data_IF_353061698844
#
_entry.id   IF_353061698844
#
_cell.length_a   1.000
_cell.length_b   1.000
_cell.length_c   1.000
_cell.angle_alpha   90.00
_cell.angle_beta   90.00
_cell.angle_gamma   90.00
#
_symmetry.space_group_name_H-M   'P 1'
#
loop_
_entity.id
_entity.type
_entity.pdbx_description
1 polymer ?
#
# COMPACT_ATOMS: atom_id res chain seq x y z
N UNK A 1 -173.01 48.16 -23.88
CA UNK A 1 -174.27 46.99 -23.75
C UNK A 1 -173.09 46.09 -24.52
N UNK A 2 -172.85 44.92 -23.58
CA UNK A 2 -172.70 43.21 -23.82
C UNK A 2 -171.57 42.93 -24.61
N UNK A 3 -170.90 43.33 -25.50
CA UNK A 3 -169.79 42.17 -26.13
C UNK A 3 -168.47 42.26 -25.73
N UNK A 4 -167.50 41.83 -25.55
CA UNK A 4 -166.23 42.03 -25.45
C UNK A 4 -165.62 42.49 -24.47
N UNK A 5 -166.12 42.51 -22.89
CA UNK A 5 -165.83 42.27 -21.92
C UNK A 5 -165.10 40.24 -21.81
N UNK A 6 -165.35 39.50 -22.55
CA UNK A 6 -165.29 38.42 -23.27
C UNK A 6 -164.00 38.17 -23.67
N UNK A 7 -163.40 39.34 -24.57
CA UNK A 7 -161.67 38.72 -25.09
C UNK A 7 -160.77 39.49 -24.14
N UNK A 8 -161.06 40.72 -23.20
CA UNK A 8 -160.70 40.85 -21.54
C UNK A 8 -160.77 39.50 -20.92
N UNK A 9 -161.68 38.16 -20.88
CA UNK A 9 -161.67 36.81 -20.15
C UNK A 9 -161.29 36.07 -21.14
N UNK A 10 -160.96 35.69 -22.68
CA UNK A 10 -160.69 34.87 -23.69
C UNK A 10 -159.19 34.91 -23.67
N UNK A 11 -157.96 35.88 -23.59
CA UNK A 11 -157.11 35.70 -24.17
C UNK A 11 -156.38 35.41 -22.62
N UNK A 12 -157.19 35.86 -21.59
CA UNK A 12 -156.32 35.48 -20.10
C UNK A 12 -156.34 33.97 -20.18
N UNK A 13 -156.74 33.14 -20.95
CA UNK A 13 -156.67 31.90 -20.87
C UNK A 13 -156.20 30.59 -22.14
N UNK A 14 -155.41 31.28 -22.86
CA UNK A 14 -154.67 30.66 -24.02
C UNK A 14 -152.96 31.34 -23.84
N UNK A 15 -152.50 30.38 -22.82
CA UNK A 15 -151.06 30.05 -22.92
C UNK A 15 -150.05 30.82 -21.58
N UNK A 16 -150.82 30.82 -20.49
CA UNK A 16 -149.88 30.51 -19.22
C UNK A 16 -149.75 28.66 -19.13
N UNK A 17 -149.36 28.63 -20.34
CA UNK A 17 -148.51 27.14 -20.49
C UNK A 17 -147.06 27.37 -21.71
N UNK A 18 -146.53 28.44 -20.97
CA UNK A 18 -144.97 28.38 -22.13
C UNK A 18 -143.85 28.73 -20.54
N UNK A 19 -143.59 27.51 -19.85
CA UNK A 19 -142.88 27.78 -18.55
C UNK A 19 -141.35 27.92 -18.94
N UNK A 20 -140.85 28.60 -17.34
CA UNK A 20 -139.70 29.01 -17.18
C UNK A 20 -138.68 29.84 -18.35
N UNK A 21 -137.88 30.71 -17.89
CA UNK A 21 -136.63 31.35 -18.18
C UNK A 21 -136.79 32.68 -17.61
N UNK A 22 -136.98 33.16 -16.63
CA UNK A 22 -136.98 34.92 -16.32
C UNK A 22 -134.69 34.90 -16.92
N UNK A 23 -135.09 35.75 -18.02
CA UNK A 23 -133.11 36.31 -18.64
C UNK A 23 -132.63 36.28 -17.62
N UNK A 24 -132.70 36.89 -16.28
CA UNK A 24 -131.81 37.28 -15.07
C UNK A 24 -131.28 35.83 -14.60
N UNK A 25 -132.44 34.76 -14.32
CA UNK A 25 -131.61 33.56 -14.19
C UNK A 25 -130.64 32.94 -14.92
N UNK A 26 -131.02 32.86 -16.22
CA UNK A 26 -129.86 32.62 -17.06
C UNK A 26 -128.29 33.21 -17.06
N UNK A 27 -128.75 34.44 -16.87
CA UNK A 27 -127.12 35.74 -17.07
C UNK A 27 -126.76 35.27 -15.32
N UNK A 28 -127.47 34.97 -14.77
CA UNK A 28 -126.94 34.53 -13.91
C UNK A 28 -126.03 33.62 -13.11
N UNK A 29 -126.30 32.69 -14.74
CA UNK A 29 -125.34 31.15 -14.65
C UNK A 29 -124.28 31.76 -15.93
N UNK A 30 -124.55 32.33 -16.89
CA UNK A 30 -123.38 32.39 -17.96
C UNK A 30 -122.58 33.13 -17.99
N UNK A 31 -122.60 34.03 -16.76
CA UNK A 31 -121.37 35.15 -17.01
C UNK A 31 -120.58 34.08 -16.24
N UNK A 32 -120.78 33.87 -14.88
CA UNK A 32 -119.79 33.02 -14.06
C UNK A 32 -119.27 31.62 -14.77
N UNK A 33 -119.68 30.94 -15.43
CA UNK A 33 -118.94 30.07 -16.38
C UNK A 33 -118.86 30.14 -17.83
N UNK A 34 -118.95 31.65 -18.30
CA UNK A 34 -118.15 32.28 -19.08
C UNK A 34 -116.90 32.97 -18.37
N UNK A 35 -116.63 33.25 -17.44
CA UNK A 35 -115.73 33.68 -16.57
C UNK A 35 -114.41 32.34 -16.51
N UNK A 36 -114.86 31.11 -16.03
CA UNK A 36 -114.46 29.79 -15.79
C UNK A 36 -113.75 29.64 -17.17
N UNK A 37 -114.69 29.77 -17.84
CA UNK A 37 -114.13 29.08 -19.30
C UNK A 37 -113.17 30.21 -19.49
N UNK A 38 -112.58 31.69 -19.37
CA UNK A 38 -111.63 32.40 -19.82
C UNK A 38 -110.73 31.99 -18.71
N UNK A 39 -110.42 31.27 -17.36
CA UNK A 39 -109.56 31.20 -16.49
C UNK A 39 -108.96 29.94 -16.95
N UNK A 40 -109.90 28.62 -17.37
CA UNK A 40 -109.42 27.68 -18.13
C UNK A 40 -109.09 27.66 -19.17
N UNK A 41 -109.11 28.49 -20.03
CA UNK A 41 -108.41 28.48 -21.27
C UNK A 41 -106.77 29.55 -21.23
N UNK A 42 -106.74 30.27 -20.25
CA UNK A 42 -105.49 31.00 -19.72
C UNK A 42 -104.46 30.09 -18.99
N UNK A 43 -105.30 29.13 -18.28
CA UNK A 43 -105.15 28.28 -17.43
C UNK A 43 -104.08 27.06 -18.75
N UNK A 44 -104.76 26.77 -19.43
CA UNK A 44 -104.63 26.08 -20.62
C UNK A 44 -103.20 26.45 -21.77
N UNK A 45 -103.32 27.79 -21.87
CA UNK A 45 -102.05 28.39 -22.49
C UNK A 45 -101.36 28.67 -21.65
N UNK A 46 -100.67 28.54 -20.55
CA UNK A 46 -99.82 28.31 -19.11
C UNK A 46 -99.19 27.03 -19.84
N UNK A 47 -100.55 26.00 -18.96
CA UNK A 47 -100.03 24.88 -19.10
C UNK A 47 -98.92 24.43 -20.54
N UNK A 48 -99.94 25.23 -21.87
CA UNK A 48 -99.29 24.49 -23.03
C UNK A 48 -97.87 25.58 -22.89
N UNK A 49 -97.27 26.58 -22.34
CA UNK A 49 -96.28 27.26 -22.21
C UNK A 49 -94.96 26.36 -21.29
N UNK A 50 -95.78 25.93 -20.32
CA UNK A 50 -94.60 24.77 -19.65
C UNK A 50 -94.37 23.66 -20.22
N UNK A 51 -94.77 23.27 -20.96
CA UNK A 51 -95.07 21.87 -21.53
C UNK A 51 -93.84 22.22 -22.75
N UNK A 52 -94.02 23.41 -23.56
CA UNK A 52 -92.82 23.64 -24.54
C UNK A 52 -91.52 23.69 -23.87
N UNK A 53 -91.46 24.74 -22.61
CA UNK A 53 -90.45 24.74 -21.94
C UNK A 53 -89.65 23.74 -21.34
N UNK A 54 -90.87 22.43 -20.55
CA UNK A 54 -90.28 21.47 -20.44
C UNK A 54 -89.69 20.70 -21.50
N UNK A 55 -90.08 20.65 -22.44
CA UNK A 55 -89.64 19.92 -23.92
C UNK A 55 -88.27 20.23 -24.23
N UNK A 56 -87.95 21.83 -24.50
CA UNK A 56 -86.56 21.95 -24.43
C UNK A 56 -85.61 21.71 -23.42
N UNK A 57 -86.30 21.77 -22.15
CA UNK A 57 -85.17 21.22 -21.33
C UNK A 57 -84.92 20.13 -21.54
N UNK A 58 -86.02 18.84 -21.40
CA UNK A 58 -85.43 17.53 -21.46
C UNK A 58 -85.12 17.27 -23.01
N UNK A 59 -85.09 18.04 -23.90
CA UNK A 59 -83.95 17.86 -25.16
C UNK A 59 -82.58 19.05 -24.98
N UNK A 60 -82.59 19.34 -24.08
CA UNK A 60 -80.89 19.98 -23.54
C UNK A 60 -80.34 19.03 -22.78
N UNK A 61 -81.21 18.15 -22.29
CA UNK A 61 -80.57 16.95 -21.07
C UNK A 61 -80.40 16.07 -21.85
N UNK A 62 -80.65 15.41 -23.25
CA UNK A 62 -80.97 14.77 -23.95
C UNK A 62 -79.20 15.10 -24.34
N UNK A 63 -79.53 15.94 -25.01
CA UNK A 63 -78.13 16.35 -25.83
C UNK A 63 -76.62 16.71 -24.82
N UNK A 64 -76.91 17.16 -24.05
CA UNK A 64 -76.33 16.95 -22.76
C UNK A 64 -75.46 15.62 -22.36
N UNK A 65 -76.43 14.68 -22.14
CA UNK A 65 -76.24 13.37 -21.55
C UNK A 65 -75.22 12.39 -23.23
N UNK A 66 -75.98 12.89 -24.14
CA UNK A 66 -74.74 12.31 -25.53
C UNK A 66 -73.83 13.09 -25.90
N UNK A 67 -72.92 14.31 -25.27
CA UNK A 67 -71.95 14.33 -25.06
C UNK A 67 -71.26 14.15 -23.87
N UNK A 68 -71.71 14.08 -22.77
CA UNK A 68 -71.48 13.34 -21.82
C UNK A 68 -70.87 11.99 -21.71
N UNK A 69 -71.48 10.88 -22.60
CA UNK A 69 -71.48 9.65 -23.10
C UNK A 69 -70.22 9.49 -24.26
N UNK A 70 -70.07 10.84 -25.08
CA UNK A 70 -69.19 10.38 -25.80
C UNK A 70 -68.03 10.83 -25.34
N UNK A 71 -67.83 11.53 -24.24
CA UNK A 71 -66.61 11.98 -23.31
C UNK A 71 -65.98 10.88 -22.88
N UNK A 72 -67.44 10.29 -22.26
CA UNK A 72 -66.60 8.95 -21.19
C UNK A 72 -66.50 7.99 -22.21
N UNK A 73 -66.27 7.61 -23.32
CA UNK A 73 -66.41 7.17 -24.11
C UNK A 73 -65.06 7.24 -24.86
N UNK A 74 -64.89 8.31 -24.93
CA UNK A 74 -63.35 8.85 -25.45
C UNK A 74 -61.93 8.59 -24.51
N UNK A 75 -62.53 9.27 -23.01
CA UNK A 75 -61.73 9.06 -21.86
C UNK A 75 -61.57 7.43 -21.78
N UNK A 76 -62.47 6.64 -22.06
CA UNK A 76 -62.52 5.25 -21.66
C UNK A 76 -61.06 4.71 -22.87
N UNK A 77 -61.32 5.13 -24.31
CA UNK A 77 -60.07 4.57 -25.15
C UNK A 77 -58.81 5.26 -24.63
N UNK A 78 -59.09 6.57 -24.50
CA UNK A 78 -57.21 7.50 -24.17
C UNK A 78 -56.64 6.62 -23.00
N UNK A 79 -57.56 5.99 -21.73
CA UNK A 79 -56.83 5.02 -20.39
C UNK A 79 -56.68 3.89 -21.08
N UNK A 80 -57.38 3.59 -22.28
CA UNK A 80 -56.64 1.81 -23.02
C UNK A 80 -55.49 1.90 -23.15
N UNK A 81 -55.79 3.10 -24.78
CA UNK A 81 -54.63 3.87 -25.14
C UNK A 81 -52.90 3.72 -24.29
N UNK A 82 -53.51 4.39 -23.34
CA UNK A 82 -51.99 4.71 -22.38
C UNK A 82 -51.38 3.21 -21.52
N UNK A 83 -52.28 2.38 -20.92
CA UNK A 83 -52.38 1.38 -20.56
C UNK A 83 -51.43 0.21 -21.57
N UNK A 84 -51.61 0.23 -22.50
CA UNK A 84 -51.03 -0.19 -23.59
C UNK A 84 -49.77 0.13 -24.33
N UNK A 85 -49.61 1.83 -24.26
CA UNK A 85 -48.31 2.12 -24.33
C UNK A 85 -47.40 2.37 -22.89
N UNK A 86 -47.88 2.08 -22.33
CA UNK A 86 -47.46 2.03 -20.67
C UNK A 86 -47.00 0.63 -20.40
N UNK A 87 -47.89 -0.32 -20.50
CA UNK A 87 -47.08 -1.95 -20.90
C UNK A 87 -46.03 -2.20 -21.67
N UNK A 88 -46.24 -1.84 -23.30
CA UNK A 88 -44.79 -2.13 -23.96
C UNK A 88 -43.82 -1.33 -23.43
N UNK A 89 -43.78 0.04 -22.71
CA UNK A 89 -42.56 0.69 -22.27
C UNK A 89 -41.99 0.07 -20.99
N UNK A 90 -42.61 -0.57 -20.22
CA UNK A 90 -42.46 -1.25 -19.57
C UNK A 90 -41.36 -2.41 -19.51
N UNK A 91 -42.10 -3.56 -21.02
CA UNK A 91 -41.46 -4.32 -21.40
C UNK A 91 -40.32 -4.28 -21.65
N UNK A 92 -40.37 -3.15 -22.12
CA UNK A 92 -39.01 -2.90 -23.57
C UNK A 92 -37.85 -2.54 -22.63
N UNK A 93 -38.25 -1.55 -21.49
CA UNK A 93 -37.32 -1.18 -20.31
C UNK A 93 -36.77 -2.16 -19.43
N UNK A 94 -37.81 -3.36 -19.12
CA UNK A 94 -37.13 -4.51 -18.72
C UNK A 94 -36.39 -5.71 -19.09
N UNK A 95 -36.73 -5.68 -21.04
CA UNK A 95 -36.15 -6.61 -21.61
C UNK A 95 -34.29 -5.66 -21.66
N UNK A 96 -34.51 -4.16 -21.97
CA UNK A 96 -32.82 -3.45 -22.24
C UNK A 96 -32.19 -3.34 -20.82
N UNK A 97 -33.35 -3.37 -19.60
CA UNK A 97 -32.52 -3.41 -18.62
C UNK A 97 -31.33 -4.72 -18.00
N UNK A 98 -32.52 -5.78 -18.31
CA UNK A 98 -32.05 -7.29 -18.49
C UNK A 98 -30.58 -7.84 -19.22
N UNK A 99 -30.82 -7.29 -20.63
CA UNK A 99 -29.73 -7.37 -21.64
C UNK A 99 -28.64 -6.46 -21.49
N UNK A 100 -28.63 -5.15 -20.46
CA UNK A 100 -27.59 -4.74 -20.30
C UNK A 100 -26.91 -4.95 -18.54
N UNK A 101 -27.69 -5.77 -17.89
CA UNK A 101 -27.21 -6.44 -16.43
C UNK A 101 -26.69 -7.68 -17.31
N UNK A 102 -26.85 -8.43 -18.26
CA UNK A 102 -26.27 -9.66 -18.71
C UNK A 102 -25.19 -9.32 -19.44
N UNK A 103 -24.94 -8.57 -20.08
CA UNK A 103 -23.79 -7.99 -21.06
C UNK A 103 -23.06 -7.31 -19.78
N UNK A 104 -23.17 -6.58 -18.37
CA UNK A 104 -22.40 -6.61 -17.61
C UNK A 104 -21.71 -7.47 -16.74
N UNK A 105 -22.61 -8.53 -16.68
CA UNK A 105 -22.30 -9.80 -16.19
C UNK A 105 -21.09 -10.69 -16.99
N UNK A 106 -21.27 -10.64 -18.54
CA UNK A 106 -20.61 -11.58 -19.26
C UNK A 106 -19.01 -11.15 -19.26
N UNK A 107 -19.32 -9.54 -19.66
CA UNK A 107 -18.03 -8.88 -19.61
C UNK A 107 -17.19 -8.83 -18.48
N UNK A 108 -17.64 -8.61 -16.91
CA UNK A 108 -17.05 -8.57 -16.04
C UNK A 108 -16.48 -10.11 -16.06
N UNK A 109 -16.93 -11.20 -16.31
CA UNK A 109 -16.63 -12.89 -15.59
C UNK A 109 -15.53 -13.21 -16.87
N UNK A 110 -15.40 -12.49 -18.09
CA UNK A 110 -14.16 -12.03 -18.79
C UNK A 110 -13.16 -11.88 -18.60
N UNK A 111 -13.36 -10.44 -18.35
CA UNK A 111 -12.29 -9.38 -18.05
C UNK A 111 -11.68 -9.73 -16.52
N UNK A 112 -12.43 -10.15 -15.40
CA UNK A 112 -11.81 -10.85 -14.44
C UNK A 112 -11.21 -11.81 -14.50
N UNK A 113 -11.33 -12.82 -15.06
CA UNK A 113 -10.46 -13.91 -15.34
C UNK A 113 -9.27 -13.81 -15.47
N UNK A 114 -8.68 -13.06 -17.18
CA UNK A 114 -7.86 -12.56 -17.39
C UNK A 114 -6.80 -11.46 -16.25
N UNK A 115 -7.69 -10.93 -15.54
CA UNK A 115 -7.13 -9.93 -14.47
C UNK A 115 -6.59 -11.42 -13.23
N UNK A 116 -7.32 -12.22 -12.75
CA UNK A 116 -6.85 -13.31 -11.93
C UNK A 116 -5.41 -13.71 -12.80
N UNK A 117 -5.49 -14.09 -13.65
CA UNK A 117 -4.31 -14.76 -14.26
C UNK A 117 -3.17 -13.75 -14.44
N UNK A 118 -3.51 -12.56 -15.23
CA UNK A 118 -2.34 -11.69 -14.93
C UNK A 118 -1.42 -11.37 -13.67
N UNK A 119 -2.29 -11.52 -12.53
CA UNK A 119 -1.29 -11.24 -11.23
C UNK A 119 -1.07 -12.50 -10.88
N UNK A 120 -1.90 -13.84 -11.64
CA UNK A 120 -0.82 -15.03 -10.83
C UNK A 120 0.58 -14.97 -11.74
N UNK A 121 0.47 -14.75 -12.97
CA UNK A 121 1.62 -14.78 -13.53
C UNK A 121 2.57 -13.75 -13.40
N UNK A 122 2.20 -12.81 -12.47
CA UNK A 122 3.14 -11.81 -12.14
C UNK A 122 3.83 -11.95 -10.66
N UNK A 123 3.11 -13.12 -10.02
CA UNK A 123 3.19 -13.80 -8.66
C UNK A 123 4.55 -14.44 -9.04
N UNK A 124 4.23 -15.55 -10.57
CA UNK A 124 4.90 -16.67 -10.55
C UNK A 124 6.60 -16.08 -11.47
N UNK A 125 6.10 -15.21 -11.74
CA UNK A 125 7.34 -14.07 -12.17
C UNK A 125 8.41 -13.92 -11.45
N UNK A 126 7.80 -13.09 -10.32
CA UNK A 126 8.33 -12.22 -9.17
C UNK A 126 9.24 -13.52 -8.03
N UNK A 127 8.84 -14.43 -7.83
CA UNK A 127 9.03 -15.59 -7.15
C UNK A 127 10.31 -16.62 -8.34
N UNK A 128 10.52 -16.44 -9.47
CA UNK A 128 11.36 -16.93 -9.87
C UNK A 128 12.68 -16.12 -10.19
N UNK A 129 12.09 -14.76 -10.06
CA UNK A 129 13.34 -13.20 -10.09
C UNK A 129 13.70 -13.68 -9.05
N UNK A 130 13.26 -13.84 -7.57
CA UNK A 130 13.77 -13.74 -6.37
C UNK A 130 14.72 -14.99 -6.31
N UNK A 131 13.77 -16.26 -7.03
CA UNK A 131 15.10 -17.73 -6.41
C UNK A 131 16.02 -17.33 -7.52
N UNK A 132 16.12 -16.49 -8.72
CA UNK A 132 17.40 -16.54 -9.64
C UNK A 132 18.26 -15.62 -9.02
N UNK A 133 18.33 -14.77 -8.13
CA UNK A 133 18.67 -13.60 -7.72
C UNK A 133 19.78 -14.40 -6.41
N UNK A 134 18.36 -15.02 -5.43
CA UNK A 134 19.20 -15.61 -4.57
C UNK A 134 20.13 -16.65 -5.06
N UNK A 135 19.71 -17.35 -5.76
CA UNK A 135 21.04 -18.15 -6.45
C UNK A 135 22.11 -18.06 -6.75
N UNK A 136 22.04 -16.65 -7.05
CA UNK A 136 23.06 -15.96 -8.20
C UNK A 136 24.14 -15.36 -6.94
N UNK A 137 23.68 -14.24 -6.15
CA UNK A 137 24.33 -14.01 -4.86
C UNK A 137 24.77 -15.13 -3.91
N UNK A 138 24.26 -16.14 -3.61
CA UNK A 138 24.98 -17.64 -3.02
C UNK A 138 26.31 -17.61 -3.77
N UNK A 139 26.42 -17.74 -5.13
CA UNK A 139 27.48 -18.49 -5.59
C UNK A 139 28.30 -17.46 -5.79
N UNK A 140 28.14 -16.07 -6.16
CA UNK A 140 28.98 -15.07 -6.23
C UNK A 140 30.17 -14.89 -4.51
N UNK A 141 29.34 -14.92 -3.83
CA UNK A 141 29.78 -14.57 -2.66
C UNK A 141 30.75 -15.69 -2.56
N UNK A 142 30.25 -16.97 -2.16
CA UNK A 142 31.05 -18.18 -2.17
C UNK A 142 32.48 -18.13 -2.92
N UNK A 143 32.28 -17.87 -4.10
CA UNK A 143 33.17 -17.83 -5.12
C UNK A 143 33.95 -16.57 -4.97
N UNK A 144 34.08 -15.38 -4.28
CA UNK A 144 34.64 -13.99 -3.85
C UNK A 144 35.53 -14.55 -2.61
N UNK A 145 34.73 -15.01 -1.58
CA UNK A 145 35.79 -15.82 -0.27
C UNK A 145 36.47 -17.09 -0.64
N UNK A 146 36.38 -17.16 -1.48
CA UNK A 146 37.27 -18.39 -1.83
C UNK A 146 38.55 -17.86 -2.68
N UNK A 147 37.98 -16.93 -3.28
CA UNK A 147 39.20 -16.57 -4.46
C UNK A 147 40.03 -15.67 -3.18
N UNK A 148 39.75 -14.84 -2.53
CA UNK A 148 40.37 -13.96 -1.16
C UNK A 148 40.88 -14.91 -0.33
N UNK A 149 40.53 -15.66 -0.02
CA UNK A 149 41.12 -17.01 1.02
C UNK A 149 42.45 -17.43 0.49
N UNK A 150 42.12 -18.27 -0.77
CA UNK A 150 43.31 -18.36 -1.95
C UNK A 150 44.60 -17.23 -2.30
N UNK A 151 43.82 -15.67 -2.33
CA UNK A 151 44.73 -15.17 -2.48
C UNK A 151 45.64 -14.52 -1.26
N UNK A 152 44.92 -14.46 0.16
CA UNK A 152 45.33 -14.39 1.28
C UNK A 152 46.08 -15.56 1.90
N UNK A 153 46.18 -16.58 0.91
CA UNK A 153 46.71 -18.17 1.52
C UNK A 153 48.03 -17.66 0.81
N UNK A 154 48.08 -17.35 -0.68
CA UNK A 154 49.20 -17.06 -1.64
C UNK A 154 50.05 -15.88 -1.46
N UNK A 155 50.15 -14.73 -0.77
CA UNK A 155 50.48 -13.46 -0.09
C UNK A 155 51.19 -13.96 1.14
N UNK A 156 50.51 -14.78 2.20
CA UNK A 156 51.30 -15.03 3.21
C UNK A 156 52.53 -16.09 3.20
N UNK A 157 52.49 -17.04 2.02
CA UNK A 157 52.96 -18.16 1.37
C UNK A 157 54.22 -17.42 0.62
N UNK A 158 53.96 -16.55 0.19
CA UNK A 158 55.13 -15.30 -0.93
C UNK A 158 55.68 -14.90 0.33
N UNK A 159 55.33 -13.93 1.47
CA UNK A 159 55.86 -13.44 2.60
C UNK A 159 56.47 -14.37 3.54
N UNK A 160 56.30 -15.52 3.78
CA UNK A 160 57.31 -16.24 4.76
C UNK A 160 58.31 -16.95 3.30
N UNK A 161 58.39 -17.23 2.04
CA UNK A 161 59.51 -17.55 1.22
C UNK A 161 60.31 -15.98 1.65
N UNK A 162 59.95 -14.91 1.18
CA UNK A 162 60.69 -14.01 1.11
C UNK A 162 61.66 -13.57 2.39
N UNK A 163 60.71 -13.51 3.50
CA UNK A 163 61.30 -13.68 4.96
C UNK A 163 62.44 -14.76 5.09
N UNK A 164 62.11 -16.03 4.49
CA UNK A 164 63.24 -16.75 4.50
C UNK A 164 64.59 -16.59 4.23
N UNK A 165 64.44 -15.99 2.59
CA UNK A 165 65.81 -15.67 2.27
C UNK A 165 66.16 -14.28 3.06
N UNK A 166 65.22 -13.38 3.45
CA UNK A 166 65.92 -12.54 4.55
C UNK A 166 66.72 -12.78 5.36
N UNK A 167 66.25 -14.35 6.33
CA UNK A 167 67.06 -14.45 7.27
C UNK A 167 67.97 -15.12 6.96
N UNK A 168 68.29 -15.78 5.58
CA UNK A 168 69.70 -16.25 5.23
C UNK A 168 70.99 -15.28 4.85
N UNK A 169 70.26 -13.79 4.34
CA UNK A 169 71.10 -12.93 3.95
C UNK A 169 71.61 -12.33 5.72
N UNK A 170 70.63 -12.46 6.85
CA UNK A 170 71.18 -11.85 7.86
C UNK A 170 71.94 -12.75 8.82
N UNK A 171 71.46 -14.10 8.82
CA UNK A 171 73.08 -15.00 9.18
C UNK A 171 73.96 -14.92 8.63
N UNK A 172 74.12 -13.98 7.14
CA UNK A 172 75.72 -13.85 6.39
C UNK A 172 75.86 -12.28 7.67
N UNK A 173 75.07 -11.59 7.49
CA UNK A 173 75.34 -10.08 8.23
C UNK A 173 75.96 -10.33 9.72
N UNK A 174 75.56 -11.87 10.38
CA UNK A 174 75.69 -12.06 11.67
C UNK A 174 77.34 -12.68 12.39
N UNK A 175 77.81 -13.25 11.12
CA UNK A 175 79.15 -13.56 10.57
C UNK A 175 80.18 -12.29 11.15
N UNK A 176 79.60 -11.26 10.53
CA UNK A 176 80.36 -9.67 10.72
C UNK A 176 80.08 -9.21 12.38
N UNK A 177 79.68 -9.49 13.09
CA UNK A 177 78.87 -8.75 14.48
C UNK A 177 79.92 -10.32 15.02
N UNK A 178 79.97 -11.00 14.95
CA UNK A 178 81.14 -12.18 15.28
C UNK A 178 82.44 -11.46 14.97
N UNK A 179 82.91 -11.62 13.92
CA UNK A 179 84.36 -10.86 13.62
C UNK A 179 84.76 -9.79 14.23
N UNK A 180 83.55 -8.39 14.33
CA UNK A 180 83.72 -7.66 15.61
C UNK A 180 83.94 -7.20 16.77
N UNK A 181 83.08 -8.87 17.15
CA UNK A 181 83.67 -8.97 18.74
C UNK A 181 84.80 -9.40 19.45
N UNK A 182 85.37 -10.51 18.29
CA UNK A 182 86.63 -10.86 18.24
C UNK A 182 88.27 -9.76 18.16
N UNK A 183 87.85 -8.37 17.19
CA UNK A 183 88.30 -7.48 17.46
C UNK A 183 88.36 -6.51 18.75
N UNK A 184 87.38 -6.40 19.33
CA UNK A 184 87.30 -5.57 20.40
C UNK A 184 87.71 -6.24 21.60
N UNK A 185 87.36 -7.75 21.57
CA UNK A 185 88.43 -8.31 22.47
C UNK A 185 89.74 -8.43 22.79
N UNK A 186 90.06 -7.67 21.58
CA UNK A 186 91.69 -7.25 21.60
C UNK A 186 92.36 -6.08 21.28
N UNK A 187 91.08 -5.21 22.41
CA UNK A 187 91.18 -3.64 22.59
C UNK A 187 90.05 -3.23 23.49
N UNK A 188 90.33 -3.68 24.64
CA UNK A 188 89.39 -3.14 26.05
C UNK A 188 89.13 -1.63 26.10
N UNK A 189 89.29 -0.73 25.47
CA UNK A 189 89.19 0.55 25.58
C UNK A 189 88.37 1.25 24.22
N UNK A 190 87.63 0.55 23.72
CA UNK A 190 87.18 0.79 22.19
C UNK A 190 85.30 0.04 22.73
N UNK A 191 84.00 0.87 22.82
CA UNK A 191 82.79 0.42 22.52
C UNK A 191 82.58 0.13 21.67
N UNK A 192 81.98 -1.31 21.36
CA UNK A 192 81.49 -1.64 20.26
C UNK A 192 80.51 -1.32 19.80
N UNK A 193 80.32 -0.98 18.00
CA UNK A 193 79.16 -0.62 17.60
C UNK A 193 78.34 -1.61 17.14
N UNK A 194 76.79 -0.88 17.86
CA UNK A 194 75.87 -2.05 18.31
C UNK A 194 75.18 -1.59 16.94
N UNK A 195 74.96 -0.63 16.19
CA UNK A 195 74.34 -0.21 14.75
C UNK A 195 73.94 -1.35 14.42
N UNK A 196 74.43 -2.61 13.60
CA UNK A 196 74.46 -3.51 12.92
C UNK A 196 73.54 -4.11 13.73
N UNK A 197 73.67 -4.32 15.43
CA UNK A 197 72.85 -5.71 15.89
C UNK A 197 71.39 -4.92 16.05
N UNK A 198 71.29 -3.76 16.42
CA UNK A 198 69.98 -3.22 16.63
C UNK A 198 69.30 -2.99 14.90
N UNK A 199 69.89 -2.74 14.09
CA UNK A 199 69.70 -2.86 12.70
C UNK A 199 68.74 -4.45 12.34
N UNK A 200 69.46 -5.74 12.84
CA UNK A 200 68.95 -6.83 12.70
C UNK A 200 68.14 -7.10 13.94
N UNK A 201 68.38 -7.04 14.89
CA UNK A 201 66.83 -6.89 15.80
C UNK A 201 66.16 -6.05 15.22
N UNK A 202 65.91 -5.23 15.26
CA UNK A 202 64.77 -4.60 14.67
C UNK A 202 63.97 -5.53 13.03
N UNK A 203 64.47 -5.98 11.92
CA UNK A 203 64.38 -6.61 10.78
C UNK A 203 63.81 -8.05 11.79
N UNK A 204 64.16 -8.57 12.54
CA UNK A 204 64.07 -9.39 13.51
C UNK A 204 62.57 -9.62 13.44
N UNK A 205 62.21 -8.64 14.63
CA UNK A 205 60.88 -7.97 14.93
C UNK A 205 60.11 -7.62 14.03
N UNK A 206 60.02 -7.20 13.03
CA UNK A 206 58.93 -7.10 12.01
C UNK A 206 58.81 -8.51 11.51
N UNK A 207 59.58 -9.35 11.02
CA UNK A 207 59.40 -10.82 10.90
C UNK A 207 58.37 -11.75 12.37
N UNK A 208 59.01 -11.73 13.21
CA UNK A 208 58.52 -11.88 13.98
C UNK A 208 56.64 -11.12 14.26
N UNK A 209 56.59 -10.11 14.28
CA UNK A 209 55.23 -8.95 14.60
C UNK A 209 54.39 -10.01 13.54
N UNK A 210 55.18 -10.07 11.98
CA UNK A 210 53.96 -10.43 10.82
C UNK A 210 53.98 -11.95 10.98
N UNK A 211 54.97 -12.69 11.25
CA UNK A 211 54.73 -13.95 11.71
C UNK A 211 53.36 -14.49 12.78
N UNK A 212 53.56 -13.78 13.28
CA UNK A 212 52.77 -13.87 14.77
C UNK A 212 50.95 -13.85 14.45
N UNK A 213 50.64 -12.59 13.15
CA UNK A 213 49.45 -12.16 12.59
C UNK A 213 48.98 -13.12 11.40
N UNK A 214 50.07 -13.98 10.61
CA UNK A 214 49.54 -15.30 10.04
C UNK A 214 48.81 -16.26 10.11
N UNK A 215 47.72 -17.58 9.86
CA UNK A 215 47.84 -18.47 9.71
C UNK A 215 48.44 -19.16 10.52
N UNK A 216 48.49 -20.20 11.29
CA UNK A 216 49.79 -21.02 11.74
C UNK A 216 49.53 -22.65 10.30
N UNK A 217 48.67 -22.30 9.84
CA UNK A 217 48.89 -23.52 8.35
C UNK A 217 49.51 -23.12 7.19
N UNK A 218 49.60 -21.62 6.83
CA UNK A 218 50.45 -21.19 6.12
C UNK A 218 51.73 -22.34 5.66
N UNK A 219 52.46 -22.51 4.76
CA UNK A 219 53.11 -23.25 4.24
C UNK A 219 54.63 -22.46 4.43
N UNK A 220 55.44 -23.24 5.05
CA UNK A 220 56.80 -23.14 5.81
C UNK A 220 56.70 -22.01 6.85
N UNK A 221 55.89 -21.49 7.46
CA UNK A 221 55.89 -20.90 8.64
C UNK A 221 56.61 -21.34 10.08
N UNK A 222 56.73 -22.67 10.20
CA UNK A 222 57.82 -23.21 10.87
C UNK A 222 59.00 -23.30 10.60
N UNK A 223 59.28 -23.16 9.46
CA UNK A 223 60.77 -23.32 9.10
C UNK A 223 61.24 -21.75 9.15
N UNK A 224 60.29 -20.95 8.68
CA UNK A 224 60.73 -19.20 9.20
C UNK A 224 60.68 -19.09 10.94
N UNK A 225 59.71 -20.11 11.89
CA UNK A 225 60.00 -19.50 12.90
C UNK A 225 61.26 -20.14 13.69
N UNK A 226 61.66 -21.30 12.85
CA UNK A 226 63.56 -21.80 13.23
C UNK A 226 64.33 -21.05 13.32
N UNK A 227 64.12 -20.22 11.98
CA UNK A 227 65.40 -19.49 11.37
C UNK A 227 65.13 -18.03 11.88
N UNK A 228 64.21 -17.65 12.61
CA UNK A 228 63.82 -16.11 13.41
C UNK A 228 64.97 -17.13 14.74
N UNK A 229 64.28 -17.85 15.17
CA UNK A 229 64.97 -18.36 16.55
C UNK A 229 66.43 -18.71 16.51
N UNK A 230 66.70 -19.23 15.33
CA UNK A 230 68.22 -18.91 15.21
C UNK A 230 69.08 -17.67 15.19
N UNK A 231 68.48 -16.83 14.37
CA UNK A 231 69.30 -15.56 14.44
C UNK A 231 68.95 -14.95 15.82
N UNK A 232 67.96 -15.36 16.69
CA UNK A 232 68.02 -14.44 18.14
C UNK A 232 69.17 -15.15 18.95
N UNK A 233 68.98 -16.69 19.26
CA UNK A 233 70.19 -17.59 19.43
C UNK A 233 71.74 -16.89 19.12
N UNK A 234 71.82 -16.47 17.71
CA UNK A 234 73.18 -16.27 17.27
C UNK A 234 73.52 -14.92 18.14
N UNK A 235 72.65 -13.61 17.78
CA UNK A 235 72.59 -12.97 18.53
C UNK A 235 72.97 -12.78 19.97
N UNK A 236 72.37 -13.46 20.45
CA UNK A 236 72.65 -13.93 21.93
C UNK A 236 73.84 -14.50 22.22
N UNK A 237 74.79 -15.45 21.48
CA UNK A 237 75.71 -15.65 21.92
C UNK A 237 76.56 -14.92 21.35
N UNK A 238 76.36 -13.22 20.54
CA UNK A 238 76.88 -12.60 20.52
C UNK A 238 77.16 -11.42 21.38
N UNK A 239 75.96 -11.61 22.75
CA UNK A 239 76.21 -10.54 24.06
C UNK A 239 74.90 -10.13 23.68
N UNK A 240 74.03 -10.17 22.58
CA UNK A 240 72.60 -9.37 22.03
C UNK A 240 71.22 -10.25 22.46
N UNK A 241 70.78 -9.70 23.61
CA UNK A 241 69.63 -9.85 24.20
C UNK A 241 68.11 -9.84 23.81
N UNK A 242 66.96 -9.96 23.02
CA UNK A 242 65.98 -9.58 22.23
C UNK A 242 64.47 -9.99 23.42
N UNK A 243 64.30 -9.29 24.78
CA UNK A 243 63.09 -9.74 25.66
C UNK A 243 61.97 -9.96 24.77
N UNK A 244 60.98 -11.34 24.76
CA UNK A 244 59.81 -11.45 24.56
C UNK A 244 59.29 -10.39 25.03
N UNK A 245 58.33 -9.62 24.49
CA UNK A 245 57.44 -8.84 24.92
C UNK A 245 56.10 -8.49 24.44
N UNK A 246 55.44 -9.16 23.27
CA UNK A 246 54.48 -9.43 22.39
C UNK A 246 53.71 -10.56 23.48
N UNK A 247 52.48 -10.28 23.44
CA UNK A 247 51.15 -11.03 24.24
C UNK A 247 51.30 -10.96 25.59
N UNK A 248 52.58 -10.40 26.22
CA UNK A 248 52.69 -10.01 27.83
C UNK A 248 51.59 -9.12 28.38
N UNK A 249 50.97 -8.91 29.44
CA UNK A 249 50.16 -8.07 30.15
C UNK A 249 51.38 -7.23 30.36
N UNK A 250 50.99 -5.60 29.81
CA UNK A 250 51.57 -4.73 30.11
C UNK A 250 51.02 -3.73 31.57
N UNK A 251 52.06 -3.20 32.05
CA UNK A 251 52.56 -2.75 33.28
C UNK A 251 53.00 -1.57 33.31
N UNK A 252 52.63 -0.75 34.15
CA UNK A 252 53.89 0.86 34.43
C UNK A 252 55.15 0.93 35.00
N UNK A 253 55.10 -0.48 35.41
CA UNK A 253 56.48 -0.65 36.08
C UNK A 253 57.45 -1.06 34.85
N UNK A 254 56.90 -1.03 34.17
CA UNK A 254 58.04 -1.77 32.42
C UNK A 254 58.68 -0.53 31.84
N UNK A 255 60.26 -0.91 31.27
CA UNK A 255 60.89 -0.10 31.01
C UNK A 255 60.63 0.09 29.27
N UNK A 256 59.56 0.68 28.89
CA UNK A 256 58.72 0.20 28.06
C UNK A 256 58.28 1.74 27.10
N UNK A 257 57.88 2.15 26.31
CA UNK A 257 57.38 3.35 25.84
C UNK A 257 56.69 2.84 25.43
N UNK A 258 55.61 3.31 25.67
CA UNK A 258 53.88 2.71 24.86
C UNK A 258 53.73 4.04 23.98
N UNK A 259 53.31 3.64 22.71
CA UNK A 259 53.32 4.74 21.61
C UNK A 259 51.95 4.54 21.09
N UNK A 260 51.00 3.92 21.63
CA UNK A 260 49.55 3.85 21.14
C UNK A 260 49.22 2.94 21.98
N UNK A 261 47.53 3.48 22.32
CA UNK A 261 46.95 2.21 22.84
C UNK A 261 45.38 2.04 22.34
N UNK A 262 45.37 0.80 21.84
CA UNK A 262 44.03 0.35 21.00
C UNK A 262 42.93 -0.04 22.04
N UNK A 263 41.60 0.36 21.94
CA UNK A 263 40.30 -0.46 22.21
C UNK A 263 40.19 -1.97 21.67
N UNK A 264 40.00 -2.90 22.57
CA UNK A 264 39.64 -4.38 21.96
C UNK A 264 38.93 -5.13 23.15
N UNK A 265 37.37 -5.59 22.21
CA UNK A 265 36.48 -6.12 22.56
C UNK A 265 36.43 -7.65 23.07
N UNK A 266 37.77 -8.26 22.82
CA UNK A 266 37.35 -9.20 23.06
C UNK A 266 38.70 -9.61 24.56
N UNK A 267 39.19 -8.79 24.76
CA UNK A 267 40.13 -8.19 25.95
C UNK A 267 39.46 -8.13 27.11
N UNK A 268 39.51 -8.73 28.89
CA UNK A 268 38.74 -8.75 29.92
C UNK A 268 38.82 -7.10 30.02
N UNK A 269 37.87 -6.46 30.48
CA UNK A 269 38.02 -5.15 30.98
C UNK A 269 39.01 -4.50 31.70
N UNK A 270 39.65 -3.77 31.51
CA UNK A 270 40.67 -2.83 32.00
C UNK A 270 41.82 -4.16 31.63
N UNK A 271 41.85 -4.73 31.06
CA UNK A 271 43.32 -5.43 30.67
C UNK A 271 44.36 -4.90 29.48
N UNK A 272 45.47 -5.06 29.82
CA UNK A 272 46.41 -4.16 28.82
C UNK A 272 46.98 -5.24 28.52
N UNK A 273 47.11 -5.60 27.18
CA UNK A 273 48.45 -6.79 26.81
C UNK A 273 49.07 -5.78 25.39
N UNK A 274 50.15 -6.26 25.28
CA UNK A 274 51.33 -6.17 24.63
C UNK A 274 50.58 -6.57 23.10
N UNK A 275 50.39 -5.69 22.17
CA UNK A 275 49.45 -6.33 20.58
C UNK A 275 50.40 -6.32 19.73
N UNK A 276 51.47 -5.08 19.95
CA UNK A 276 52.62 -4.63 18.72
C UNK A 276 53.91 -4.06 19.41
N UNK A 277 54.90 -4.67 19.08
CA UNK A 277 56.46 -4.25 19.76
C UNK A 277 56.70 -3.69 17.94
N UNK A 278 57.13 -2.48 17.74
CA UNK A 278 57.07 -1.68 16.99
C UNK A 278 58.92 -1.37 16.88
N UNK A 279 59.63 -0.79 18.16
CA UNK A 279 61.24 -1.39 18.22
C UNK A 279 61.10 -2.34 19.32
N UNK A 280 62.38 -2.93 18.94
CA UNK A 280 62.49 -3.87 20.00
C UNK A 280 63.42 -3.21 21.50
N UNK A 281 63.32 -3.91 22.59
CA UNK A 281 63.95 -4.08 23.48
C UNK A 281 65.22 -4.74 22.94
N UNK A 282 66.69 -4.48 23.30
CA UNK A 282 68.10 -5.13 22.90
C UNK A 282 69.18 -4.29 24.44
N UNK A 283 68.93 -6.26 24.80
CA UNK A 283 70.06 -5.59 25.98
C UNK A 283 71.89 -6.25 25.16
N UNK A 284 72.46 -5.74 25.59
CA UNK A 284 74.24 -6.22 25.87
C UNK A 284 74.91 -6.30 26.61
N UNK A 285 75.25 -7.62 26.64
CA UNK A 285 76.12 -7.91 28.04
C UNK A 285 75.06 -7.72 29.58
N UNK A 286 73.77 -7.81 29.63
CA UNK A 286 72.47 -7.11 30.56
C UNK A 286 72.47 -6.14 30.55
N UNK A 287 72.78 -4.94 29.85
CA UNK A 287 72.81 -3.57 29.72
C UNK A 287 71.50 -3.09 28.93
N UNK A 288 71.08 -2.30 29.20
CA UNK A 288 69.79 -2.24 27.99
C UNK A 288 70.65 -1.58 26.82
N UNK A 289 70.69 -1.66 25.75
CA UNK A 289 71.16 -0.24 24.65
C UNK A 289 69.64 0.09 23.66
N UNK A 290 68.52 -0.88 23.58
CA UNK A 290 67.67 0.11 23.27
C UNK A 290 66.28 -0.50 23.76
N UNK A 291 65.87 0.80 24.01
CA UNK A 291 63.94 0.81 24.80
C UNK A 291 63.13 0.01 23.92
N UNK A 292 62.31 -0.85 24.45
CA UNK A 292 61.02 -1.02 23.42
C UNK A 292 60.19 -0.18 23.40
N UNK A 293 59.51 -0.15 22.30
CA UNK A 293 58.45 1.06 21.72
C UNK A 293 57.34 0.10 21.39
N UNK A 294 56.31 -0.12 22.42
CA UNK A 294 55.11 -1.22 22.04
C UNK A 294 53.62 -0.05 21.98
N UNK A 295 52.66 -1.05 20.82
CA UNK A 295 51.27 -1.01 21.42
C UNK A 295 50.62 -1.69 22.09
N UNK A 296 49.56 -1.36 22.90
CA UNK A 296 49.18 -2.09 23.78
C UNK A 296 47.55 -2.13 23.35
N UNK A 297 46.88 -3.33 23.72
CA UNK A 297 45.49 -3.07 23.41
C UNK A 297 44.58 -3.26 24.79
N UNK A 298 43.51 -2.75 24.96
CA UNK A 298 42.64 -2.52 25.99
C UNK A 298 41.79 -3.03 26.35
N UNK A 299 41.15 -3.85 27.01
CA UNK A 299 39.85 -4.06 27.12
C UNK A 299 38.67 -2.97 27.40
N UNK A 300 37.56 -3.12 27.34
CA UNK A 300 36.43 -1.92 27.26
C UNK A 300 35.40 -2.37 27.62
#
# INVERSE_FOLDING_TARGET
MKKLTIVLLLFSILGTFAQSITKEEFEKKIIPLNEKIRILQSENNKLKSDIVKINSKVSNAFTNIDNLQKQSDSISNSIVQTKSNLISKIETSESKSNQKISAVGISLNKNSFYGIIAVLIAILLSALFFWLINKRQKIDKLNLVDQLNNTKSSIEESLVKEFGKQTELMETQLHLIEQQKTTVQNSPNLEPDHSLALKLSSQINVMENNLNRMDQSVKGIKNLRNSISNLKDNLSANGYEMPVLLGKQFHQGMKVIVTSSIPDENLEKDSEIITKVLIPQVNYNDKMIQTAQIEVSVGY
#
